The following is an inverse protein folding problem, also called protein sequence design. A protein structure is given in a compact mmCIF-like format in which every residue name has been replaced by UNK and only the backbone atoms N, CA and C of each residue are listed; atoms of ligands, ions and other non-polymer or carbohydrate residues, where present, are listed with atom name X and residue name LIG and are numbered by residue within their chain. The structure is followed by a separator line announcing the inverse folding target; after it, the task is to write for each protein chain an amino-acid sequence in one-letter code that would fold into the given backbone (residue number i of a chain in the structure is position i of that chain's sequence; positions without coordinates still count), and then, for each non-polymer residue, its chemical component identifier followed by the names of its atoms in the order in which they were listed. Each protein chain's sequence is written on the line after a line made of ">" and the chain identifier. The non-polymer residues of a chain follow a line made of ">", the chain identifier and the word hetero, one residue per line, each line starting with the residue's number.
data_IF_497759031823
#
_entry.id   IF_497759031823
#
_cell.length_a   1.000
_cell.length_b   1.000
_cell.length_c   1.000
_cell.angle_alpha   90.00
_cell.angle_beta   90.00
_cell.angle_gamma   90.00
#
_symmetry.space_group_name_H-M   'P 1'
#
loop_
_entity.id
_entity.type
_entity.pdbx_description
1 polymer ?
#
# COMPACT_ATOMS: atom_id res chain seq x y z
N UNK A 1 10.73 -16.05 11.77
CA UNK A 1 9.58 -16.59 12.74
C UNK A 1 8.55 -17.98 11.53
N UNK A 2 7.65 -18.31 12.97
CA UNK A 2 6.75 -19.49 12.64
C UNK A 2 5.99 -18.31 11.84
N UNK A 3 4.78 -19.35 10.93
CA UNK A 3 3.33 -19.07 9.92
C UNK A 3 2.42 -18.47 11.28
N UNK A 4 1.59 -18.17 11.64
CA UNK A 4 0.55 -18.28 12.20
C UNK A 4 -0.38 -19.41 11.88
N UNK A 5 -0.93 -20.44 13.13
CA UNK A 5 -1.40 -21.44 12.51
C UNK A 5 -3.62 -20.59 12.26
N UNK A 6 -4.30 -21.94 11.77
CA UNK A 6 -5.64 -21.79 11.88
C UNK A 6 -5.71 -21.82 13.55
N UNK A 7 -6.76 -20.68 13.75
CA UNK A 7 -7.16 -20.81 14.78
C UNK A 7 -6.60 -19.23 15.97
N UNK A 8 -5.59 -18.80 14.97
CA UNK A 8 -4.59 -17.88 15.88
C UNK A 8 -4.31 -16.68 15.26
N UNK A 9 -4.51 -15.53 15.71
CA UNK A 9 -4.35 -13.83 15.15
C UNK A 9 -3.34 -13.90 14.62
N UNK A 10 -3.53 -13.61 12.67
CA UNK A 10 -2.70 -13.04 12.00
C UNK A 10 -1.70 -11.71 12.69
N UNK A 11 -0.49 -11.62 12.65
CA UNK A 11 0.25 -10.10 13.22
C UNK A 11 -0.68 -9.45 12.10
N UNK A 12 -0.29 -8.13 13.12
CA UNK A 12 -1.02 -6.71 12.55
C UNK A 12 0.45 -5.84 11.53
N UNK A 13 -0.05 -5.17 10.87
CA UNK A 13 0.43 -4.66 10.23
C UNK A 13 -0.21 -3.31 9.50
N UNK A 14 0.74 -2.40 8.91
CA UNK A 14 0.82 -0.85 8.56
C UNK A 14 2.20 -0.56 7.29
N UNK A 15 1.51 -0.74 6.20
CA UNK A 15 2.16 -0.80 4.68
C UNK A 15 1.57 0.02 4.07
N UNK A 16 2.59 0.60 3.32
CA UNK A 16 2.34 1.38 2.37
C UNK A 16 1.86 0.70 0.74
N UNK A 17 0.44 1.49 -0.29
CA UNK A 17 0.34 0.36 -0.98
C UNK A 17 1.27 1.05 -2.64
N UNK A 18 0.48 0.89 -3.66
CA UNK A 18 1.21 0.88 -4.85
C UNK A 18 0.87 2.54 -4.94
N UNK A 19 -0.03 3.21 -4.41
CA UNK A 19 -0.78 4.63 -4.30
C UNK A 19 -0.06 5.27 -3.14
N UNK A 20 0.48 4.81 -2.32
CA UNK A 20 1.36 5.59 -1.29
C UNK A 20 0.32 5.83 -0.12
N UNK A 21 -0.57 5.08 -0.40
CA UNK A 21 -1.58 4.84 0.86
C UNK A 21 -1.34 4.19 1.94
N UNK A 22 -2.01 4.34 3.17
CA UNK A 22 -1.41 3.39 4.61
C UNK A 22 -2.50 2.50 4.31
N UNK A 23 -2.06 1.30 4.23
CA UNK A 23 -2.88 0.64 4.79
C UNK A 23 -2.61 -0.38 5.94
N UNK A 24 -3.78 -0.69 6.62
CA UNK A 24 -3.44 -1.13 8.24
C UNK A 24 -4.55 -2.61 7.98
N UNK A 25 -3.98 -3.59 8.69
CA UNK A 25 -4.89 -4.59 9.00
C UNK A 25 -6.15 -4.44 9.48
N UNK A 26 -6.19 -3.61 10.57
CA UNK A 26 -7.38 -3.49 11.57
C UNK A 26 -8.47 -2.59 10.51
N UNK A 27 -8.20 -2.01 9.94
CA UNK A 27 -8.77 -0.98 8.89
C UNK A 27 -9.40 -1.75 8.27
N UNK A 28 -8.84 -2.76 7.42
CA UNK A 28 -9.36 -4.09 6.40
C UNK A 28 -10.90 -4.96 6.67
N UNK A 29 -10.00 -5.17 8.56
CA UNK A 29 -11.21 -6.32 8.83
C UNK A 29 -12.27 -5.60 9.06
N UNK A 30 -12.39 -4.22 9.78
CA UNK A 30 -13.69 -3.15 10.02
C UNK A 30 -14.35 -3.47 8.92
N UNK A 31 -14.18 -3.36 7.67
CA UNK A 31 -14.92 -2.69 6.10
C UNK A 31 -15.45 -4.52 5.37
N UNK A 32 -14.67 -5.30 6.26
CA UNK A 32 -15.03 -6.53 5.68
C UNK A 32 -14.77 -7.88 6.16
N UNK A 33 -15.55 -8.94 5.86
CA UNK A 33 -16.09 -10.08 6.51
C UNK A 33 -14.60 -10.86 6.41
N UNK A 34 -13.92 -10.92 5.61
CA UNK A 34 -12.62 -11.97 5.52
C UNK A 34 -11.72 -10.68 4.86
N UNK A 35 -10.52 -11.15 5.13
CA UNK A 35 -9.30 -10.46 4.69
C UNK A 35 -8.17 -11.68 4.14
N UNK A 36 -7.60 -11.39 2.87
CA UNK A 36 -6.95 -12.31 2.13
C UNK A 36 -5.57 -11.76 2.07
N UNK A 37 -4.61 -12.20 2.58
CA UNK A 37 -3.33 -11.56 2.57
C UNK A 37 -1.81 -13.08 2.06
N UNK A 38 -2.07 -12.35 0.93
CA UNK A 38 -1.37 -13.43 0.35
C UNK A 38 0.32 -12.66 -0.15
N UNK A 39 1.38 -13.60 0.32
CA UNK A 39 2.88 -13.21 0.31
C UNK A 39 3.55 -13.71 -0.95
N UNK A 40 4.31 -12.85 -1.95
CA UNK A 40 4.04 -13.12 -3.23
C UNK A 40 5.75 -13.05 -3.34
N UNK A 41 7.09 -13.92 -3.93
CA UNK A 41 8.52 -13.36 -4.15
C UNK A 41 8.75 -12.01 -4.82
N UNK A 42 8.47 -11.81 -5.75
CA UNK A 42 8.58 -10.76 -6.85
C UNK A 42 7.99 -10.29 -7.48
N UNK A 43 7.24 -8.75 -7.38
CA UNK A 43 6.82 -8.27 -8.63
C UNK A 43 7.15 -8.08 -10.33
N UNK A 44 6.56 -8.64 -11.09
CA UNK A 44 7.07 -8.48 -12.55
C UNK A 44 7.36 -9.92 -12.64
N UNK A 45 8.00 -10.91 -11.60
CA UNK A 45 7.95 -12.49 -12.10
C UNK A 45 6.51 -13.11 -12.70
N UNK A 46 6.68 -13.86 -13.31
CA UNK A 46 5.87 -14.81 -14.25
C UNK A 46 4.71 -15.38 -13.25
N UNK A 47 5.01 -15.89 -12.27
CA UNK A 47 4.05 -16.91 -11.44
C UNK A 47 3.46 -15.89 -10.21
N UNK A 48 3.99 -14.51 -10.04
CA UNK A 48 3.35 -13.62 -9.16
C UNK A 48 2.44 -12.66 -10.18
N UNK A 49 2.35 -12.43 -11.86
CA UNK A 49 1.58 -12.36 -12.32
C UNK A 49 0.54 -12.74 -12.76
N UNK A 50 0.84 -14.26 -12.81
CA UNK A 50 -0.25 -14.84 -12.62
C UNK A 50 -1.21 -15.19 -11.63
N UNK A 51 -1.14 -15.40 -10.42
CA UNK A 51 -1.76 -14.96 -9.67
C UNK A 51 -2.34 -13.97 -8.85
N UNK A 52 -1.65 -12.70 -9.29
CA UNK A 52 -2.40 -11.45 -9.15
C UNK A 52 -3.35 -11.17 -10.26
N UNK A 53 -3.37 -11.66 -11.32
CA UNK A 53 -4.18 -12.05 -12.95
C UNK A 53 -5.94 -12.35 -11.89
N UNK A 54 -5.23 -13.90 -11.24
CA UNK A 54 -6.19 -14.78 -10.75
C UNK A 54 -7.11 -13.89 -10.20
N UNK A 55 -6.59 -13.27 -8.89
CA UNK A 55 -7.24 -12.07 -8.22
C UNK A 55 -8.02 -11.65 -8.71
N UNK A 56 -7.62 -10.47 -9.41
CA UNK A 56 -8.12 -9.48 -10.41
C UNK A 56 -9.18 -9.71 -10.78
N UNK A 57 -9.45 -10.85 -11.59
CA UNK A 57 -10.16 -11.52 -12.11
C UNK A 57 -11.42 -12.24 -11.48
N UNK A 58 -11.44 -12.59 -10.14
CA UNK A 58 -12.05 -12.77 -8.87
C UNK A 58 -12.61 -11.86 -8.20
N UNK A 59 -12.00 -10.70 -8.46
CA UNK A 59 -12.27 -9.23 -7.43
C UNK A 59 -13.55 -9.00 -7.62
N UNK A 60 -14.47 -9.38 -8.21
CA UNK A 60 -16.03 -8.68 -8.37
C UNK A 60 -16.59 -9.57 -7.30
N UNK A 61 -16.62 -10.66 -7.37
CA UNK A 61 -16.95 -12.21 -6.42
C UNK A 61 -17.23 -12.14 -5.32
N UNK A 62 -15.35 -11.71 -4.76
CA UNK A 62 -14.74 -11.56 -3.27
C UNK A 62 -15.81 -10.08 -2.75
N UNK A 63 -15.37 -9.17 -3.44
CA UNK A 63 -16.12 -7.84 -3.19
C UNK A 63 -17.59 -7.97 -2.70
N UNK A 64 -18.05 -9.04 -3.14
CA UNK A 64 -19.85 -9.07 -3.01
C UNK A 64 -19.57 -9.95 -2.00
N UNK A 65 -18.92 -10.67 -1.58
CA UNK A 65 -18.54 -11.67 -0.34
C UNK A 65 -18.08 -11.14 1.15
N UNK A 66 -17.69 -9.74 0.72
CA UNK A 66 -17.20 -8.59 1.52
C UNK A 66 -15.90 -9.31 2.14
N UNK A 67 -15.01 -9.49 1.16
CA UNK A 67 -13.62 -9.85 1.24
C UNK A 67 -12.85 -8.83 0.57
N UNK A 68 -11.73 -8.33 1.23
CA UNK A 68 -10.43 -7.71 0.66
C UNK A 68 -9.40 -8.64 0.33
N UNK A 69 -8.55 -8.31 -0.19
CA UNK A 69 -7.73 -9.18 -0.65
C UNK A 69 -6.37 -7.86 -0.75
N UNK A 70 -5.31 -8.17 -0.15
CA UNK A 70 -3.78 -7.73 -0.29
C UNK A 70 -2.81 -8.73 -0.61
N UNK A 71 -1.93 -7.86 -1.23
CA UNK A 71 -1.01 -8.61 -1.64
C UNK A 71 0.65 -8.31 -0.71
N UNK A 72 1.30 -9.19 -0.57
CA UNK A 72 3.00 -8.09 0.29
C UNK A 72 3.90 -8.91 -0.41
N UNK A 73 4.97 -8.00 -0.68
CA UNK A 73 5.95 -8.06 -1.27
C UNK A 73 7.31 -7.82 -0.87
N UNK A 74 8.70 -7.98 -0.94
CA UNK A 74 9.48 -7.03 -0.15
C UNK A 74 10.01 -7.04 -1.51
N UNK A 75 9.76 -6.45 -2.89
CA UNK A 75 9.75 -5.65 -3.66
C UNK A 75 9.95 -4.24 -3.85
N UNK A 76 10.75 -3.69 -4.49
CA UNK A 76 10.73 -1.54 -4.78
C UNK A 76 9.10 -1.61 -4.49
N UNK A 77 9.33 -0.22 -3.73
CA UNK A 77 7.69 0.36 -4.19
C UNK A 77 7.59 0.47 -5.75
N UNK A 78 9.01 0.94 -6.57
CA UNK A 78 8.42 1.31 -8.10
C UNK A 78 8.41 0.09 -8.63
N UNK A 79 8.81 -0.58 -8.62
CA UNK A 79 8.32 -2.53 -9.38
C UNK A 79 7.19 -2.64 -9.19
N UNK A 80 6.51 -2.65 -7.05
CA UNK A 80 5.01 -2.79 -7.34
C UNK A 80 3.93 -1.48 -8.55
N UNK A 81 4.42 -0.96 -8.34
CA UNK A 81 3.69 0.67 -8.91
C UNK A 81 3.87 0.28 -10.79
N UNK A 82 4.85 -0.08 -11.30
CA UNK A 82 4.97 -0.62 -12.37
C UNK A 82 4.06 -2.35 -12.60
N UNK A 83 3.80 -2.62 -11.49
CA UNK A 83 3.28 -4.46 -11.67
C UNK A 83 1.86 -4.20 -11.68
N UNK A 84 1.13 -3.13 -10.83
CA UNK A 84 0.26 -3.09 -10.56
C UNK A 84 -0.65 -2.24 -11.54
N UNK A 85 0.33 -1.36 -12.49
CA UNK A 85 -0.43 -0.95 -13.73
C UNK A 85 0.05 -1.98 -14.78
N UNK A 86 0.70 -2.84 -14.92
CA UNK A 86 1.01 -3.57 -16.11
C UNK A 86 -0.22 -4.27 -16.43
N UNK A 87 -0.52 -4.93 -15.28
CA UNK A 87 -1.89 -6.32 -15.19
C UNK A 87 -3.09 -5.21 -14.63
N UNK A 88 -3.30 -4.23 -14.69
CA UNK A 88 -4.59 -3.25 -14.36
C UNK A 88 -5.10 -3.89 -13.11
N UNK A 89 -4.36 -4.51 -11.69
CA UNK A 89 -4.59 -4.59 -10.73
C UNK A 89 -5.77 -3.51 -10.02
N UNK A 90 -6.64 -4.36 -9.05
CA UNK A 90 -7.86 -3.62 -8.59
C UNK A 90 -7.89 -4.14 -7.16
N UNK A 91 -6.86 -4.36 -6.60
CA UNK A 91 -6.22 -4.28 -4.97
C UNK A 91 -5.18 -3.96 -4.72
N UNK A 92 -4.95 -3.96 -3.25
CA UNK A 92 -3.81 -3.10 -2.65
C UNK A 92 -2.48 -4.11 -2.89
N UNK A 93 -1.30 -3.73 -3.26
CA UNK A 93 -0.05 -4.09 -2.99
C UNK A 93 0.67 -3.48 -2.36
N UNK A 94 1.16 -4.43 -1.20
CA UNK A 94 1.83 -3.30 0.07
C UNK A 94 3.23 -4.16 -0.24
N UNK A 95 4.42 -3.02 0.33
CA UNK A 95 5.70 -2.78 0.56
C UNK A 95 6.24 -2.77 1.56
N UNK A 96 6.80 -4.39 1.34
CA UNK A 96 7.39 -4.55 2.73
C UNK A 96 9.12 -4.42 2.68
N UNK A 97 9.69 -3.23 2.10
CA UNK A 97 10.94 -3.32 2.10
C UNK A 97 11.77 -3.71 3.02
N UNK A 98 11.47 -3.35 4.19
CA UNK A 98 12.65 -4.09 5.34
C UNK A 98 12.32 -5.60 6.01
N UNK A 99 11.10 -6.45 5.32
CA UNK A 99 10.75 -7.83 5.34
C UNK A 99 10.09 -8.23 7.04
N UNK A 100 10.03 -7.17 7.71
CA UNK A 100 9.89 -6.77 8.63
C UNK A 100 7.97 -8.14 8.91
N UNK A 101 6.94 -7.74 7.71
CA UNK A 101 6.10 -8.14 8.01
C UNK A 101 6.78 -9.55 7.39
N UNK A 102 6.99 -9.34 6.80
CA UNK A 102 7.34 -11.19 5.95
C UNK A 102 7.77 -11.75 6.88
N UNK A 103 8.55 -11.63 7.56
CA UNK A 103 8.93 -12.41 8.73
C UNK A 103 8.32 -12.49 9.75
N UNK A 104 7.45 -11.58 10.35
CA UNK A 104 6.38 -11.88 11.22
C UNK A 104 5.56 -12.61 10.66
N UNK A 105 5.38 -12.77 9.90
CA UNK A 105 4.33 -13.93 9.21
C UNK A 105 4.75 -15.21 9.16
N UNK A 106 5.77 -15.13 9.18
CA UNK A 106 6.71 -16.28 8.41
C UNK A 106 7.13 -16.33 7.31
N UNK A 107 6.89 -15.43 6.22
CA UNK A 107 6.84 -15.72 4.79
C UNK A 107 8.19 -15.34 4.71
N UNK A 108 8.92 -15.76 5.20
CA UNK A 108 10.76 -15.38 4.73
C UNK A 108 11.06 -17.16 4.34
N UNK A 109 12.05 -17.16 3.12
CA UNK A 109 12.64 -18.28 3.03
C UNK A 109 14.38 -17.44 2.65
N UNK A 110 15.16 -17.71 3.39
CA UNK A 110 16.53 -16.71 3.33
C UNK A 110 16.03 -15.64 3.41
N UNK A 111 16.74 -14.29 2.35
CA UNK A 111 16.06 -13.65 1.90
C UNK A 111 14.90 -13.16 0.92
N UNK A 112 14.43 -14.09 0.72
CA UNK A 112 12.94 -13.85 -0.34
C UNK A 112 11.86 -13.74 0.42
N UNK A 113 10.62 -13.48 -0.15
CA UNK A 113 9.14 -13.82 0.38
C UNK A 113 9.06 -15.13 -0.38
N UNK A 114 8.51 -15.68 0.46
CA UNK A 114 7.89 -17.18 0.19
C UNK A 114 6.33 -16.85 -0.44
N UNK A 115 5.93 -17.13 -1.22
CA UNK A 115 4.17 -17.76 -1.51
C UNK A 115 3.30 -18.59 -0.61
N UNK A 116 2.99 -17.76 0.08
CA UNK A 116 1.73 -18.01 0.70
C UNK A 116 0.76 -17.54 0.90
N UNK A 117 -0.62 -18.02 1.19
CA UNK A 117 -1.80 -17.02 1.67
C UNK A 117 -2.31 -17.51 3.04
N UNK A 118 -3.34 -16.51 3.46
CA UNK A 118 -3.76 -16.74 4.81
C UNK A 118 -5.11 -15.83 4.68
N UNK A 119 -6.05 -16.50 4.86
CA UNK A 119 -7.43 -15.82 5.32
C UNK A 119 -7.86 -15.83 6.58
N UNK A 120 -8.32 -14.14 6.66
CA UNK A 120 -8.38 -13.78 7.97
C UNK A 120 -10.24 -13.77 8.33
N UNK A 121 -10.89 -13.76 9.18
CA UNK A 121 -12.13 -13.48 9.41
C UNK A 121 -12.10 -11.81 10.05
N UNK A 122 -13.17 -11.56 10.35
CA UNK A 122 -13.17 -10.23 10.46
C UNK A 122 -12.74 -9.60 12.03
N UNK A 123 -12.85 -10.70 12.81
CA UNK A 123 -11.33 -11.00 14.29
C UNK A 123 -9.85 -11.06 14.21
N UNK A 124 -9.60 -10.92 12.85
CA UNK A 124 -8.05 -11.30 12.54
C UNK A 124 -7.46 -12.33 13.08
N UNK A 125 -8.52 -13.39 12.91
CA UNK A 125 -8.29 -14.87 13.51
C UNK A 125 -8.27 -15.80 11.78
N UNK A 126 -6.69 -16.48 11.81
CA UNK A 126 -6.47 -17.60 10.29
C UNK A 126 -7.65 -18.35 10.37
N UNK A 127 -8.57 -18.34 9.72
CA UNK A 127 -9.00 -19.79 9.04
C UNK A 127 -8.54 -20.53 8.42
N UNK A 128 -7.83 -20.12 7.32
CA UNK A 128 -7.14 -20.90 6.32
C UNK A 128 -6.02 -20.40 6.25
N UNK A 129 -4.81 -21.47 6.28
CA UNK A 129 -3.59 -20.79 5.75
C UNK A 129 -3.12 -21.84 4.80
N UNK A 130 -2.30 -21.13 3.91
CA UNK A 130 -1.82 -22.35 2.71
C UNK A 130 -0.16 -21.68 2.47
N UNK A 131 0.45 -22.95 3.01
CA UNK A 131 2.13 -22.20 3.14
C UNK A 131 2.89 -22.76 1.39
N UNK A 132 1.97 -23.31 0.49
CA UNK A 132 2.27 -23.33 -1.37
C UNK A 132 1.45 -23.33 -1.58
N UNK A 133 1.27 -22.85 -2.60
CA UNK A 133 -0.28 -22.68 -3.28
C UNK A 133 -0.13 -22.85 -4.73
N UNK A 134 -0.76 -23.18 -5.61
CA UNK A 134 -0.79 -23.27 -7.27
C UNK A 134 -1.53 -22.16 -8.18
N UNK A 135 -0.54 -21.13 -8.41
CA UNK A 135 -0.95 -20.08 -9.03
C UNK A 135 -2.29 -20.13 -9.67
N UNK A 136 -2.03 -21.18 -10.38
CA UNK A 136 -2.98 -20.83 -11.23
C UNK A 136 -4.24 -21.16 -11.29
N UNK A 137 -4.55 -22.20 -9.93
CA UNK A 137 -5.68 -22.43 -9.24
C UNK A 137 -6.39 -21.50 -7.65
N UNK A 138 -5.12 -21.01 -7.66
CA UNK A 138 -5.29 -20.66 -5.99
C UNK A 138 -6.50 -19.52 -5.90
N UNK A 139 -6.46 -18.44 -6.63
CA UNK A 139 -7.45 -17.85 -6.73
C UNK A 139 -9.15 -18.06 -6.64
N UNK A 140 -9.29 -19.06 -7.61
CA UNK A 140 -10.30 -19.72 -7.54
C UNK A 140 -11.09 -20.49 -6.50
N UNK A 141 -10.00 -21.06 -5.55
CA UNK A 141 -9.81 -21.75 -4.50
C UNK A 141 -10.26 -20.84 -3.33
N UNK A 142 -9.75 -19.46 -3.22
CA UNK A 142 -9.54 -18.92 -2.27
C UNK A 142 -11.15 -18.33 -2.51
N UNK A 143 -11.69 -17.79 -3.44
CA UNK A 143 -13.18 -17.38 -3.50
C UNK A 143 -14.15 -18.85 -3.29
N UNK A 144 -13.56 -19.70 -3.20
CA UNK A 144 -14.41 -21.10 -2.93
C UNK A 144 -14.65 -21.48 -1.39
N UNK A 145 -13.43 -21.47 -1.26
CA UNK A 145 -13.49 -21.35 0.50
C UNK A 145 -14.72 -20.58 1.27
N UNK A 146 -14.46 -19.26 0.98
CA UNK A 146 -15.01 -17.96 1.46
C UNK A 146 -16.74 -18.17 1.18
N UNK A 147 -17.82 -18.43 2.72
CA UNK A 147 -18.90 -18.58 2.31
C UNK A 147 -19.69 -17.41 1.67
N UNK A 148 -20.92 -17.24 1.23
CA UNK A 148 -21.48 -16.13 1.31
C UNK A 148 -21.78 -15.13 2.58
N UNK A 149 -21.82 -13.51 2.46
CA UNK A 149 -21.98 -13.63 3.52
C UNK A 149 -23.69 -13.32 4.01
N UNK A 150 -23.69 -13.72 5.45
CA UNK A 150 -24.56 -14.28 6.28
C UNK A 150 -25.68 -13.38 6.46
N UNK A 151 -26.15 -12.83 5.51
CA UNK A 151 -27.61 -11.59 6.03
C UNK A 151 -27.27 -10.33 5.65
N UNK A 152 -27.68 -9.70 4.89
CA UNK A 152 -28.45 -8.44 4.47
C UNK A 152 -28.03 -7.11 5.09
N UNK A 153 -26.75 -6.72 4.13
CA UNK A 153 -26.73 -4.82 4.63
C UNK A 153 -25.56 -4.98 2.90
N UNK A 154 -26.67 -4.29 1.95
CA UNK A 154 -26.18 -3.80 0.41
C UNK A 154 -24.64 -3.02 0.64
N UNK A 155 -24.00 -3.60 0.14
CA UNK A 155 -22.21 -3.18 0.03
C UNK A 155 -22.85 -1.80 -0.81
N UNK A 156 -22.09 -0.77 0.27
CA UNK A 156 -21.69 0.61 -0.60
C UNK A 156 -21.05 0.32 -1.34
N UNK A 157 -20.29 0.76 -2.49
CA UNK A 157 -19.06 1.07 -3.56
C UNK A 157 -18.85 1.71 -2.89
N UNK A 158 -17.73 1.14 -2.66
CA UNK A 158 -16.14 1.76 -2.15
C UNK A 158 -15.48 2.94 -3.50
N UNK A 159 -15.96 4.06 -3.46
CA UNK A 159 -15.67 4.95 -3.68
C UNK A 159 -13.99 5.46 -3.21
N UNK A 160 -13.27 5.30 -3.57
CA UNK A 160 -12.23 5.73 -3.15
C UNK A 160 -11.44 7.21 -2.26
N UNK A 161 -11.67 7.09 -0.91
CA UNK A 161 -11.61 7.97 -0.06
C UNK A 161 -10.76 9.50 -1.00
N UNK A 162 -11.22 10.19 -0.88
CA UNK A 162 -10.50 11.47 -0.92
C UNK A 162 -9.84 12.34 0.31
N UNK A 163 -8.66 12.53 0.36
CA UNK A 163 -8.11 12.86 1.68
C UNK A 163 -8.90 13.74 2.48
N UNK A 164 -8.61 13.22 3.79
CA UNK A 164 -8.70 13.98 5.23
C UNK A 164 -9.39 15.58 5.13
N UNK A 165 -10.92 15.22 6.00
CA UNK A 165 -11.80 16.53 6.19
C UNK A 165 -10.84 16.50 7.50
N UNK A 166 -10.55 17.57 8.04
CA UNK A 166 -9.75 18.24 9.16
C UNK A 166 -10.89 18.61 10.33
N UNK A 167 -11.20 17.65 11.42
CA UNK A 167 -12.20 17.79 12.24
C UNK A 167 -11.90 19.29 13.21
N UNK A 168 -12.07 20.33 12.88
CA UNK A 168 -12.18 21.18 14.06
C UNK A 168 -13.51 21.12 15.62
N UNK A 169 -12.46 19.90 16.80
CA UNK A 169 -13.09 20.72 17.69
C UNK A 169 -13.24 22.27 18.07
N UNK A 170 -14.64 22.19 18.32
CA UNK A 170 -15.18 23.61 19.02
C UNK A 170 -14.93 23.65 20.26
N UNK A 171 -13.81 24.27 21.01
CA UNK A 171 -14.14 24.16 22.53
C UNK A 171 -14.58 25.70 22.79
N UNK A 172 -15.24 25.99 24.31
CA UNK A 172 -15.79 27.17 24.42
C UNK A 172 -14.85 28.43 25.07
N UNK A 173 -15.07 29.54 24.97
CA UNK A 173 -14.15 30.54 25.34
C UNK A 173 -14.92 30.92 26.70
N UNK A 174 -13.69 30.82 27.85
CA UNK A 174 -13.84 31.79 28.65
C UNK A 174 -12.09 32.82 29.16
N UNK A 175 -12.50 34.02 29.02
CA UNK A 175 -11.96 35.46 29.43
C UNK A 175 -10.32 35.11 29.84
N UNK A 176 -9.72 36.07 29.25
CA UNK A 176 -8.88 37.27 30.02
C UNK A 176 -7.64 36.65 30.72
N UNK A 177 -6.30 36.81 30.33
CA UNK A 177 -5.75 38.30 30.47
C UNK A 177 -4.46 38.53 29.67
N UNK A 178 -4.29 40.18 29.40
CA UNK A 178 -3.37 39.87 28.50
C UNK A 178 -1.29 39.78 29.38
N UNK A 179 -0.64 39.58 28.46
CA UNK A 179 0.63 40.21 28.67
C UNK A 179 1.55 39.69 27.28
N UNK A 180 1.93 40.86 26.87
CA UNK A 180 2.79 40.80 25.32
C UNK A 180 4.19 41.03 26.16
N UNK A 181 5.56 40.86 25.40
CA UNK A 181 5.77 39.66 24.10
C UNK A 181 7.13 39.64 24.59
N UNK A 182 7.76 38.61 23.69
CA UNK A 182 9.34 38.34 23.91
C UNK A 182 9.64 37.41 22.26
N UNK A 183 9.98 37.30 21.14
CA UNK A 183 10.57 37.39 19.90
C UNK A 183 11.19 35.69 20.55
N UNK A 184 10.85 35.00 19.62
CA UNK A 184 11.73 33.96 19.31
C UNK A 184 11.16 32.94 17.42
N UNK A 185 11.41 33.44 16.64
CA UNK A 185 11.16 32.85 15.09
C UNK A 185 12.36 32.06 15.31
N UNK A 186 11.13 31.15 14.36
CA UNK A 186 11.49 30.19 13.64
C UNK A 186 10.43 30.11 11.96
N UNK A 187 11.33 30.81 11.10
CA UNK A 187 10.19 30.37 9.95
C UNK A 187 11.03 29.02 9.51
N UNK A 188 10.10 28.48 9.07
CA UNK A 188 10.62 27.02 8.39
C UNK A 188 10.40 28.13 6.83
N UNK A 189 11.97 28.01 6.48
CA UNK A 189 12.49 28.62 5.48
C UNK A 189 12.22 28.19 4.29
N UNK A 190 12.49 29.14 3.11
CA UNK A 190 12.38 28.55 1.58
C UNK A 190 13.30 27.54 1.07
N UNK A 191 14.69 27.20 2.05
CA UNK A 191 15.48 26.58 1.65
C UNK A 191 15.19 25.19 1.43
N UNK A 192 14.24 24.46 1.68
CA UNK A 192 13.94 22.89 1.49
C UNK A 192 13.42 22.80 0.13
N UNK A 193 12.85 23.72 -0.09
CA UNK A 193 11.95 23.19 -1.74
C UNK A 193 13.16 23.99 -2.70
N UNK A 194 14.27 24.81 -2.28
CA UNK A 194 15.16 25.33 -3.33
C UNK A 194 16.14 23.85 -3.38
N UNK A 195 16.63 23.17 -2.27
CA UNK A 195 17.27 22.33 -2.11
C UNK A 195 17.33 20.78 -2.68
N UNK A 196 15.82 20.74 -2.46
CA UNK A 196 15.30 19.60 -3.63
C UNK A 196 15.24 19.72 -4.88
N UNK A 197 14.91 21.31 -5.34
CA UNK A 197 15.02 21.72 -6.85
C UNK A 197 16.27 21.69 -7.50
N UNK A 198 17.47 21.98 -6.53
CA UNK A 198 18.77 21.75 -6.83
C UNK A 198 19.22 20.39 -6.92
N UNK A 199 18.62 19.02 -6.83
CA UNK A 199 19.19 17.95 -6.37
C UNK A 199 18.36 17.22 -7.50
N UNK A 200 17.38 17.19 -7.64
CA UNK A 200 16.77 16.90 -8.93
C UNK A 200 17.66 17.70 -10.15
N UNK A 201 17.72 18.77 -9.97
CA UNK A 201 18.74 19.91 -11.64
C UNK A 201 19.62 18.75 -11.58
N UNK A 202 20.60 18.51 -10.77
CA UNK A 202 21.85 17.98 -10.36
C UNK A 202 21.60 16.66 -10.93
N UNK A 203 20.33 16.05 -10.43
CA UNK A 203 20.11 14.68 -11.58
C UNK A 203 19.95 14.40 -12.96
N UNK A 204 19.28 15.27 -12.99
CA UNK A 204 18.52 15.70 -14.39
C UNK A 204 19.71 16.43 -15.72
N UNK A 205 20.93 16.92 -15.03
CA UNK A 205 22.52 16.97 -15.34
C UNK A 205 23.33 16.02 -15.86
N UNK A 206 23.25 15.01 -14.76
CA UNK A 206 24.18 13.92 -14.90
C UNK A 206 23.73 12.50 -15.77
N UNK A 207 22.07 12.54 -16.16
CA UNK A 207 21.30 11.95 -16.57
C UNK A 207 21.61 12.45 -18.43
N UNK A 208 21.87 13.55 -18.61
CA UNK A 208 22.02 14.35 -19.89
C UNK A 208 23.18 14.41 -20.33
N UNK A 209 24.00 13.93 -19.49
CA UNK A 209 25.91 13.79 -19.31
C UNK A 209 25.90 11.98 -19.63
N UNK A 210 25.70 11.08 -19.34
CA UNK A 210 25.11 9.86 -19.67
C UNK A 210 23.96 9.83 -21.00
N UNK A 211 24.09 10.34 -21.95
CA UNK A 211 23.45 10.03 -23.28
C UNK A 211 22.17 10.03 -23.25
N UNK A 212 21.01 10.58 -21.89
CA UNK A 212 19.92 10.27 -21.60
C UNK A 212 18.84 11.68 -22.42
N UNK A 213 18.09 11.13 -22.97
CA UNK A 213 17.11 12.41 -23.26
C UNK A 213 16.24 12.96 -22.47
N UNK A 214 16.27 14.26 -22.31
CA UNK A 214 15.11 14.97 -21.40
C UNK A 214 14.28 15.53 -22.38
N UNK A 215 12.73 15.09 -21.39
CA UNK A 215 11.38 15.54 -22.17
C UNK A 215 11.41 16.79 -22.77
N UNK A 216 10.72 17.61 -23.46
CA UNK A 216 10.44 18.73 -23.71
C UNK A 216 10.16 19.47 -22.54
N UNK A 217 9.17 19.04 -21.77
CA UNK A 217 8.20 19.66 -20.84
C UNK A 217 9.12 20.57 -19.61
N UNK A 218 10.14 19.61 -19.69
CA UNK A 218 11.22 19.43 -18.66
C UNK A 218 12.21 20.54 -18.78
N UNK A 219 12.34 20.39 -20.17
CA UNK A 219 13.12 21.78 -20.35
C UNK A 219 12.97 23.09 -20.48
N UNK A 220 11.80 23.34 -21.06
CA UNK A 220 10.90 24.45 -20.53
C UNK A 220 11.21 25.47 -19.04
N UNK A 221 10.73 24.06 -17.98
CA UNK A 221 11.00 24.55 -16.93
C UNK A 221 12.26 24.74 -16.21
N UNK A 222 13.28 24.03 -16.79
CA UNK A 222 14.92 24.30 -16.64
C UNK A 222 15.06 25.80 -17.45
N UNK A 223 14.24 26.03 -18.12
CA UNK A 223 14.51 27.22 -18.68
C UNK A 223 14.19 28.80 -17.87
N UNK A 224 13.16 28.24 -17.83
CA UNK A 224 12.05 29.78 -16.84
C UNK A 224 12.73 29.59 -15.22
N UNK A 225 13.56 28.15 -14.42
CA UNK A 225 14.42 28.45 -13.13
C UNK A 225 15.87 29.13 -13.61
N UNK A 226 15.85 29.05 -14.98
CA UNK A 226 17.58 30.27 -15.14
C UNK A 226 17.86 31.58 -15.30
N UNK A 227 16.62 32.20 -15.30
CA UNK A 227 16.24 33.37 -15.96
C UNK A 227 15.66 34.27 -14.42
N UNK A 228 15.49 33.60 -13.04
CA UNK A 228 15.40 34.01 -12.14
C UNK A 228 16.46 34.53 -10.49
N UNK A 229 17.72 33.99 -11.24
CA UNK A 229 18.85 33.70 -10.23
C UNK A 229 19.93 34.78 -11.43
#
# INVERSE_FOLDING_TARGET
>A
KTMPAVGELGPDFALYNQEQHMVQLGRLQADADYVVVYFFPQAGAPGCAREAIGFRDVMPELVKKRVRVVGITSSPSAEIVAFAKEHGLNFDLLCDSNRRICDEWGALRGENTARMTFILNAKGIVTHAFPRVDVWKHPAEVLALIPAPSGGIAAAPVESAPAAAQSQASVPATNSTAVSPASMGHSAGPDLVAEAARAVLKLLLMHKQSGGTIPPDVSELLSQFGRQN
#
